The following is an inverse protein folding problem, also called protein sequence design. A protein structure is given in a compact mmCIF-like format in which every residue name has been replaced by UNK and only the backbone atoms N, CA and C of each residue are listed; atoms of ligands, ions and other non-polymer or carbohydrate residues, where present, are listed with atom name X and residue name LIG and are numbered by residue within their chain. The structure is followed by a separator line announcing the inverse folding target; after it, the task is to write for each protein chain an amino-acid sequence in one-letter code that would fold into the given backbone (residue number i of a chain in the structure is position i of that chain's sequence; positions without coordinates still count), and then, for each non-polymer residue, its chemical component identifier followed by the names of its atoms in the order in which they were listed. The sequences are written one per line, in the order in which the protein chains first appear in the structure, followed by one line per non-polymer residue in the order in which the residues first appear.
data_IF_352419491424
#
_entry.id   IF_352419491424
#
_cell.length_a   1.000
_cell.length_b   1.000
_cell.length_c   1.000
_cell.angle_alpha   90.00
_cell.angle_beta   90.00
_cell.angle_gamma   90.00
#
_symmetry.space_group_name_H-M   'P 1'
#
loop_
_entity.id
_entity.type
_entity.pdbx_description
1 polymer ?
#
# COMPACT_ATOMS: atom_id res chain seq x y z
N UNK A 1 42.66 3.02 4.74
CA UNK A 1 42.04 2.04 5.77
C UNK A 1 40.72 2.36 5.30
N UNK A 2 39.94 1.10 4.95
CA UNK A 2 38.49 1.02 4.81
C UNK A 2 37.92 0.97 6.38
N UNK A 3 36.77 1.90 6.73
CA UNK A 3 36.46 2.65 8.06
C UNK A 3 35.06 1.38 8.24
N UNK A 4 35.42 0.44 9.56
CA UNK A 4 34.05 -0.22 9.21
C UNK A 4 33.32 0.27 10.64
N UNK A 5 32.43 0.71 10.50
CA UNK A 5 31.73 1.09 12.06
C UNK A 5 31.27 0.19 12.59
N UNK A 6 31.70 -0.24 14.14
CA UNK A 6 30.93 -1.70 14.61
C UNK A 6 29.09 -1.00 15.07
N UNK A 7 28.39 -2.35 13.90
CA UNK A 7 27.00 -2.07 14.48
C UNK A 7 26.71 -3.32 15.36
N UNK A 8 25.60 -2.83 16.26
CA UNK A 8 25.28 -3.66 17.35
C UNK A 8 24.27 -5.10 16.55
N UNK A 9 23.98 -5.70 17.07
CA UNK A 9 23.15 -7.08 16.92
C UNK A 9 21.75 -6.56 16.95
N UNK A 10 21.33 -5.58 17.73
CA UNK A 10 19.91 -5.11 17.46
C UNK A 10 19.88 -4.28 16.56
N UNK A 11 20.75 -3.72 16.06
CA UNK A 11 20.69 -2.77 14.89
C UNK A 11 20.52 -3.58 13.66
N UNK A 12 21.03 -4.99 13.63
CA UNK A 12 21.42 -5.99 12.60
C UNK A 12 19.67 -6.37 12.15
N UNK A 13 19.23 -6.90 13.82
CA UNK A 13 18.11 -7.38 13.91
C UNK A 13 16.77 -6.33 13.26
N UNK A 14 16.84 -5.02 13.43
CA UNK A 14 16.00 -4.04 13.25
C UNK A 14 16.07 -3.56 12.01
N UNK A 15 17.06 -3.86 11.27
CA UNK A 15 17.36 -3.70 9.93
C UNK A 15 16.70 -4.87 9.03
N UNK A 16 17.24 -6.02 9.59
CA UNK A 16 16.34 -7.51 9.23
C UNK A 16 14.85 -7.27 9.24
N UNK A 17 14.70 -6.75 10.28
CA UNK A 17 12.56 -6.79 10.72
C UNK A 17 12.25 -5.48 9.60
N UNK A 18 12.95 -4.61 9.25
CA UNK A 18 12.56 -3.42 8.54
C UNK A 18 12.45 -3.79 6.81
N UNK A 19 12.87 -4.85 6.69
CA UNK A 19 13.01 -5.39 5.45
C UNK A 19 11.44 -6.10 5.36
N UNK A 20 10.74 -6.42 5.67
CA UNK A 20 9.54 -6.93 5.76
C UNK A 20 8.60 -5.29 5.26
N UNK A 21 7.64 -5.41 3.95
CA UNK A 21 6.99 -4.34 4.02
C UNK A 21 5.63 -4.18 4.93
N UNK A 22 5.57 -2.62 5.70
CA UNK A 22 4.64 -2.82 6.55
C UNK A 22 3.30 -3.42 6.32
N UNK A 23 2.39 -3.27 5.57
CA UNK A 23 1.71 -4.07 4.98
C UNK A 23 1.28 -5.49 5.67
N UNK A 24 2.60 -6.41 4.42
CA UNK A 24 2.42 -7.65 5.28
C UNK A 24 2.89 -8.15 6.60
N UNK A 25 3.53 -7.22 7.48
CA UNK A 25 3.88 -7.21 9.28
C UNK A 25 1.98 -6.61 9.43
N UNK A 26 1.13 -6.12 8.90
CA UNK A 26 0.13 -5.79 9.67
C UNK A 26 -0.92 -6.90 9.60
N UNK A 27 -1.04 -7.95 8.25
CA UNK A 27 -1.45 -9.34 7.75
C UNK A 27 -1.18 -10.39 8.06
N UNK A 28 0.28 -10.67 8.55
CA UNK A 28 0.77 -11.24 9.62
C UNK A 28 0.56 -11.31 10.68
N UNK A 29 0.26 -9.82 11.17
CA UNK A 29 -0.30 -9.93 12.86
C UNK A 29 -1.55 -10.26 13.02
N UNK A 30 -2.09 -9.99 11.40
CA UNK A 30 -3.73 -10.36 11.72
C UNK A 30 -4.41 -12.06 11.64
N UNK A 31 -3.53 -12.46 10.67
CA UNK A 31 -3.38 -14.36 10.82
C UNK A 31 -2.62 -14.81 12.54
N UNK A 32 -1.69 -14.19 12.30
CA UNK A 32 -1.02 -14.68 14.00
C UNK A 32 -2.38 -14.96 14.93
N UNK A 33 -3.04 -13.45 15.19
CA UNK A 33 -4.34 -13.50 16.08
C UNK A 33 -5.32 -14.65 15.88
N UNK A 34 -5.28 -14.87 14.76
CA UNK A 34 -6.32 -15.93 14.43
C UNK A 34 -6.23 -17.50 14.83
N UNK A 35 -5.25 -17.57 14.38
CA UNK A 35 -3.97 -18.77 14.72
C UNK A 35 -4.30 -19.07 16.50
N UNK A 36 -3.36 -17.49 17.17
CA UNK A 36 -3.53 -17.69 18.79
C UNK A 36 -4.95 -17.54 19.34
N UNK A 37 -5.97 -17.48 18.80
CA UNK A 37 -7.70 -17.26 19.17
C UNK A 37 -7.97 -18.86 19.26
N UNK A 38 -7.43 -19.46 18.48
CA UNK A 38 -8.09 -21.00 17.91
C UNK A 38 -7.17 -21.59 18.96
N UNK A 39 -6.07 -21.51 19.01
CA UNK A 39 -5.33 -22.14 20.08
C UNK A 39 -5.52 -21.85 21.56
N UNK A 40 -6.38 -20.74 21.65
CA UNK A 40 -6.34 -20.41 22.78
C UNK A 40 -7.96 -21.29 23.47
N UNK A 41 -8.73 -21.38 22.74
CA UNK A 41 -10.29 -21.68 22.38
C UNK A 41 -9.35 -23.17 23.02
N UNK A 42 -8.88 -24.13 22.16
CA UNK A 42 -8.68 -25.35 22.23
C UNK A 42 -7.65 -25.76 23.79
N UNK A 43 -7.06 -24.97 24.12
CA UNK A 43 -6.22 -24.65 25.83
C UNK A 43 -4.78 -25.54 24.84
N UNK A 44 -4.32 -24.75 23.78
CA UNK A 44 -3.21 -25.55 23.06
C UNK A 44 -1.78 -24.65 22.87
N UNK A 45 -0.73 -24.84 22.65
CA UNK A 45 0.66 -23.80 22.24
C UNK A 45 0.10 -22.98 21.08
N UNK A 46 0.66 -21.77 21.15
CA UNK A 46 0.34 -20.78 19.62
C UNK A 46 1.54 -20.95 18.73
N UNK A 47 2.98 -21.96 19.87
CA UNK A 47 3.92 -21.90 19.15
C UNK A 47 3.84 -23.18 17.75
N UNK A 48 3.99 -22.49 16.80
CA UNK A 48 4.10 -23.49 15.59
C UNK A 48 5.24 -24.90 15.92
N UNK A 49 6.05 -24.68 16.58
CA UNK A 49 7.56 -25.79 16.43
C UNK A 49 7.08 -26.93 18.45
N UNK A 50 5.89 -26.34 18.60
CA UNK A 50 5.72 -27.21 19.91
C UNK A 50 4.84 -28.22 19.05
N UNK A 51 4.31 -28.88 18.54
CA UNK A 51 2.89 -29.55 17.74
C UNK A 51 4.16 -30.55 16.65
N UNK A 52 4.20 -31.87 16.76
CA UNK A 52 4.21 -32.72 15.76
C UNK A 52 3.36 -32.17 14.25
N UNK A 53 4.09 -32.69 13.65
CA UNK A 53 3.78 -32.17 12.07
C UNK A 53 2.57 -33.00 11.55
N UNK A 54 2.05 -34.22 12.45
CA UNK A 54 0.83 -34.39 12.36
C UNK A 54 -0.46 -33.74 13.11
N UNK A 55 0.08 -33.22 14.39
CA UNK A 55 -1.04 -32.13 14.99
C UNK A 55 -0.89 -30.99 14.25
N UNK A 56 -0.12 -30.22 13.21
CA UNK A 56 0.07 -29.29 12.89
C UNK A 56 -1.27 -29.31 12.16
N UNK A 57 -0.85 -30.52 11.09
CA UNK A 57 -2.01 -30.53 9.94
C UNK A 57 -3.30 -30.80 10.14
N UNK A 58 -3.68 -31.43 11.24
CA UNK A 58 -4.86 -31.50 11.88
C UNK A 58 -5.32 -29.76 12.56
N UNK A 59 -4.58 -28.86 13.03
CA UNK A 59 -4.84 -28.10 13.83
C UNK A 59 -5.16 -26.33 13.00
N UNK A 60 -4.20 -26.58 12.09
CA UNK A 60 -4.32 -26.08 11.14
C UNK A 60 -5.62 -26.07 9.87
N UNK A 61 -5.59 -27.36 9.66
CA UNK A 61 -7.07 -27.87 8.76
C UNK A 61 -8.30 -27.32 9.66
N UNK A 62 -8.31 -27.52 10.86
CA UNK A 62 -9.13 -27.21 11.64
C UNK A 62 -9.77 -25.80 11.49
N UNK A 63 -8.41 -25.11 11.94
CA UNK A 63 -8.35 -23.70 12.12
C UNK A 63 -9.18 -22.80 10.83
N UNK A 64 -8.87 -23.12 9.33
CA UNK A 64 -8.78 -22.51 8.16
C UNK A 64 -10.68 -23.27 8.11
N UNK A 65 -11.19 -23.98 8.34
CA UNK A 65 -12.61 -24.65 8.18
C UNK A 65 -13.15 -23.96 9.35
N UNK A 66 -12.74 -24.00 10.46
CA UNK A 66 -13.83 -23.07 11.11
C UNK A 66 -13.74 -21.25 11.08
N UNK A 67 -12.58 -20.78 10.45
CA UNK A 67 -12.33 -19.34 10.36
C UNK A 67 -13.20 -18.61 10.17
N UNK A 68 -13.92 -17.80 10.43
CA UNK A 68 -14.98 -16.75 10.14
C UNK A 68 -14.63 -15.25 10.44
N UNK A 69 -15.01 -14.25 9.56
CA UNK A 69 -15.19 -12.90 10.12
C UNK A 69 -15.86 -12.56 11.44
N UNK A 70 -15.38 -11.77 12.44
CA UNK A 70 -16.00 -11.23 13.62
C UNK A 70 -17.49 -10.76 13.24
N UNK A 71 -17.96 -10.46 12.23
CA UNK A 71 -19.64 -10.83 11.77
C UNK A 71 -20.53 -11.99 11.70
N UNK A 72 -19.55 -13.21 11.87
CA UNK A 72 -19.48 -14.33 11.26
C UNK A 72 -19.51 -14.81 10.16
N UNK A 73 -19.48 -14.09 9.15
CA UNK A 73 -19.51 -14.17 7.38
C UNK A 73 -17.83 -14.69 7.34
N UNK A 74 -17.99 -15.20 6.18
CA UNK A 74 -17.05 -16.20 5.63
C UNK A 74 -16.46 -15.13 4.67
N UNK A 75 -14.38 -15.73 4.74
CA UNK A 75 -13.58 -14.60 4.26
C UNK A 75 -14.18 -14.71 2.73
N UNK A 76 -12.73 -14.14 2.02
CA UNK A 76 -12.73 -14.21 0.57
C UNK A 76 -11.38 -15.27 0.29
N UNK A 77 -11.56 -15.78 -0.97
CA UNK A 77 -10.68 -16.76 -1.46
C UNK A 77 -9.47 -16.61 -1.47
N UNK A 78 -9.01 -15.43 -1.48
CA UNK A 78 -8.00 -14.22 -1.10
C UNK A 78 -7.62 -14.50 0.16
N UNK A 79 -8.25 -14.18 0.70
CA UNK A 79 -8.06 -13.74 2.29
C UNK A 79 -7.57 -15.21 3.43
N UNK A 80 -8.41 -16.02 2.94
CA UNK A 80 -7.46 -17.71 3.04
C UNK A 80 -6.25 -17.68 2.36
N UNK A 81 -5.99 -17.45 1.49
CA UNK A 81 -4.70 -17.77 0.81
C UNK A 81 -3.42 -16.75 1.86
N UNK A 82 -3.74 -15.58 2.06
CA UNK A 82 -2.60 -14.79 2.58
C UNK A 82 -2.88 -15.38 4.17
N UNK A 83 -3.94 -15.46 4.83
CA UNK A 83 -3.56 -15.93 6.09
C UNK A 83 -2.69 -17.63 6.27
N UNK A 84 -2.56 -18.46 5.20
CA UNK A 84 -1.90 -19.57 5.16
C UNK A 84 -0.42 -19.31 5.01
N UNK A 85 -0.17 -17.95 3.71
CA UNK A 85 0.77 -17.65 3.46
C UNK A 85 1.66 -17.16 4.69
N UNK A 86 0.97 -15.88 5.46
CA UNK A 86 1.39 -15.24 6.87
C UNK A 86 1.99 -16.82 7.71
N UNK A 87 1.34 -17.47 7.61
CA UNK A 87 1.12 -19.03 9.03
C UNK A 87 2.91 -19.47 8.22
N UNK A 88 2.94 -20.14 7.24
CA UNK A 88 3.72 -20.36 6.39
C UNK A 88 4.81 -19.72 6.65
N UNK A 89 5.23 -18.11 7.10
CA UNK A 89 6.30 -17.69 6.87
C UNK A 89 6.84 -17.32 8.20
N UNK A 90 5.95 -17.52 9.01
CA UNK A 90 6.37 -17.37 10.82
C UNK A 90 7.32 -18.78 11.20
N UNK A 91 5.88 -19.47 10.54
CA UNK A 91 6.87 -21.24 10.66
C UNK A 91 8.46 -21.32 10.08
N UNK A 92 8.32 -20.84 8.76
CA UNK A 92 9.69 -21.24 8.42
C UNK A 92 10.81 -19.75 9.08
N UNK A 93 10.20 -18.90 9.43
CA UNK A 93 11.03 -17.63 10.28
C UNK A 93 11.78 -18.48 11.81
N UNK A 94 10.73 -18.75 12.27
CA UNK A 94 10.77 -19.60 13.59
C UNK A 94 11.80 -20.91 13.52
N UNK A 95 11.15 -21.71 12.84
CA UNK A 95 12.33 -22.69 11.72
C UNK A 95 13.82 -22.47 11.67
N UNK A 96 14.20 -21.25 10.97
CA UNK A 96 15.48 -20.81 10.92
C UNK A 96 16.09 -20.45 12.73
N UNK A 97 15.36 -19.63 13.11
CA UNK A 97 16.12 -19.20 14.36
C UNK A 97 16.05 -20.55 15.52
N UNK A 98 14.91 -21.25 15.65
CA UNK A 98 15.40 -22.59 16.59
C UNK A 98 16.19 -23.49 15.94
N UNK A 99 16.86 -23.11 14.70
CA UNK A 99 17.73 -24.30 14.35
C UNK A 99 16.82 -25.61 13.63
N UNK A 100 15.58 -25.58 13.26
CA UNK A 100 15.03 -26.93 13.02
C UNK A 100 15.06 -26.92 11.11
N UNK A 101 14.58 -28.35 11.27
CA UNK A 101 14.11 -28.06 9.44
C UNK A 101 13.04 -27.54 9.12
N UNK A 102 13.73 -26.42 7.89
CA UNK A 102 12.63 -25.59 7.32
C UNK A 102 11.51 -26.13 6.46
N UNK A 103 10.42 -26.61 6.76
CA UNK A 103 9.28 -26.97 5.80
C UNK A 103 7.99 -26.21 5.48
N UNK A 104 7.59 -26.27 4.20
CA UNK A 104 6.55 -25.62 4.30
C UNK A 104 5.48 -26.08 4.02
N UNK A 105 4.52 -25.15 4.81
CA UNK A 105 2.89 -25.73 4.95
C UNK A 105 2.37 -25.84 3.41
N UNK A 106 3.07 -24.88 2.42
CA UNK A 106 2.20 -24.80 1.31
C UNK A 106 3.02 -25.99 0.25
N UNK A 107 3.88 -26.24 0.22
CA UNK A 107 4.71 -27.18 -0.47
C UNK A 107 5.53 -28.46 -0.08
N UNK A 108 5.61 -28.43 1.51
CA UNK A 108 6.14 -30.03 1.71
C UNK A 108 4.54 -31.10 1.79
N UNK A 109 5.17 -32.74 1.36
CA UNK A 109 4.34 -33.44 0.93
C UNK A 109 4.20 -34.35 3.03
N UNK A 110 4.20 -33.39 3.62
CA UNK A 110 4.39 -33.68 5.37
C UNK A 110 2.99 -33.10 5.27
N UNK A 111 2.37 -31.58 4.74
CA UNK A 111 1.41 -30.65 4.88
C UNK A 111 0.14 -31.03 3.72
N UNK A 112 0.13 -32.19 3.33
CA UNK A 112 -0.84 -32.63 1.97
C UNK A 112 -1.95 -32.72 2.54
N UNK A 113 -2.70 -33.09 4.13
CA UNK A 113 -3.56 -33.13 4.74
C UNK A 113 -4.20 -31.45 4.19
N UNK A 114 -3.58 -30.77 5.03
CA UNK A 114 -3.62 -29.17 5.25
C UNK A 114 -4.23 -28.81 3.81
N UNK A 115 -2.63 -29.10 2.85
CA UNK A 115 -2.91 -28.57 1.34
C UNK A 115 -4.58 -28.78 0.98
N UNK A 116 -4.75 -30.03 1.08
CA UNK A 116 -6.35 -30.14 0.54
C UNK A 116 -7.29 -29.96 1.01
N UNK A 117 -6.98 -29.18 2.41
CA UNK A 117 -8.54 -28.28 3.10
C UNK A 117 -8.68 -26.76 2.95
N UNK A 118 -6.75 -26.46 2.48
CA UNK A 118 -7.18 -25.14 1.94
C UNK A 118 -7.93 -25.15 0.62
N UNK A 119 -7.14 -25.98 -0.02
CA UNK A 119 -7.53 -25.75 -1.38
C UNK A 119 -9.22 -25.94 -1.62
N UNK A 120 -9.88 -26.56 -0.99
CA UNK A 120 -11.08 -27.03 -1.04
C UNK A 120 -12.04 -26.10 -0.34
N UNK A 121 -11.79 -25.27 0.89
CA UNK A 121 -11.82 -24.27 1.14
C UNK A 121 -11.79 -22.98 0.19
N UNK A 122 -11.01 -23.03 -0.47
CA UNK A 122 -10.75 -21.57 -1.41
C UNK A 122 -11.80 -22.16 -2.84
N UNK A 123 -11.47 -23.01 -3.60
CA UNK A 123 -12.78 -23.66 -4.77
C UNK A 123 -14.03 -23.36 -4.27
N UNK A 124 -14.63 -23.82 -2.99
CA UNK A 124 -15.75 -23.42 -2.93
C UNK A 124 -16.18 -22.43 -2.42
N UNK A 125 -15.01 -21.27 -1.56
CA UNK A 125 -15.34 -19.97 -1.76
C UNK A 125 -15.63 -19.18 -3.13
N UNK A 126 -14.62 -19.42 -3.94
CA UNK A 126 -14.69 -19.36 -5.52
C UNK A 126 -16.44 -19.86 -6.17
N UNK A 127 -16.73 -20.98 -6.27
CA UNK A 127 -18.26 -21.33 -6.11
C UNK A 127 -19.09 -19.98 -5.93
N UNK A 128 -19.07 -19.36 -4.76
CA UNK A 128 -20.03 -18.49 -3.95
C UNK A 128 -19.63 -17.06 -4.37
N UNK A 129 -18.51 -17.33 -5.40
CA UNK A 129 -18.38 -15.54 -6.00
C UNK A 129 -17.65 -14.93 -5.45
N UNK A 130 -17.14 -15.74 -3.59
CA UNK A 130 -16.07 -14.80 -3.25
C UNK A 130 -14.76 -15.27 -3.53
N UNK A 131 -14.49 -14.81 -4.48
CA UNK A 131 -12.83 -15.07 -5.32
C UNK A 131 -13.17 -13.99 -6.22
N UNK A 132 -14.46 -13.34 -6.73
CA UNK A 132 -14.10 -12.00 -7.43
C UNK A 132 -13.28 -10.39 -6.25
N UNK A 133 -12.41 -9.95 -7.37
CA UNK A 133 -12.14 -9.11 -6.61
C UNK A 133 -12.84 -7.44 -7.55
N UNK A 134 -13.07 -7.02 -6.44
CA UNK A 134 -13.93 -5.35 -7.43
C UNK A 134 -12.99 -4.55 -7.27
N UNK A 135 -12.52 -4.35 -8.90
CA UNK A 135 -11.98 -3.45 -9.20
C UNK A 135 -12.15 -2.33 -9.50
N UNK A 136 -11.53 -1.40 -8.72
CA UNK A 136 -12.07 0.21 -8.58
C UNK A 136 -12.23 0.95 -9.94
N UNK A 137 -13.69 1.33 -9.76
CA UNK A 137 -13.66 1.88 -11.21
C UNK A 137 -13.31 3.53 -11.14
N UNK A 138 -12.77 3.82 -12.64
CA UNK A 138 -12.36 5.16 -13.40
C UNK A 138 -13.69 6.21 -13.06
N UNK A 139 -12.84 7.38 -13.26
CA UNK A 139 -13.79 8.22 -13.67
C UNK A 139 -13.66 8.18 -15.07
N UNK A 140 -14.49 8.72 -16.12
CA UNK A 140 -14.69 9.36 -17.53
C UNK A 140 -14.04 10.53 -17.54
N UNK A 141 -13.68 10.64 -18.94
CA UNK A 141 -13.28 12.11 -19.26
C UNK A 141 -13.67 13.26 -18.56
N UNK A 142 -15.45 13.00 -19.15
CA UNK A 142 -16.47 14.40 -18.33
C UNK A 142 -16.57 14.31 -17.17
N UNK A 143 -16.27 13.46 -16.19
CA UNK A 143 -16.13 13.11 -14.50
C UNK A 143 -15.05 14.00 -14.02
N UNK A 144 -14.12 13.51 -15.38
CA UNK A 144 -12.82 13.76 -14.48
C UNK A 144 -12.67 15.87 -14.89
N UNK A 145 -13.15 15.88 -15.97
CA UNK A 145 -13.18 16.86 -16.44
C UNK A 145 -14.18 18.19 -15.60
N UNK A 146 -15.63 17.78 -15.24
CA UNK A 146 -15.98 18.29 -14.30
C UNK A 146 -15.51 18.28 -12.53
N UNK A 147 -14.75 17.26 -12.49
CA UNK A 147 -13.82 17.42 -11.17
C UNK A 147 -12.54 18.71 -11.11
N UNK A 148 -11.98 18.46 -12.41
CA UNK A 148 -11.11 19.42 -12.69
C UNK A 148 -11.49 20.80 -12.58
N UNK A 149 -12.68 21.28 -13.27
CA UNK A 149 -13.52 22.64 -13.03
C UNK A 149 -13.73 23.34 -11.87
N UNK A 150 -14.12 22.18 -11.05
CA UNK A 150 -15.10 22.27 -9.74
C UNK A 150 -13.74 22.80 -9.07
N UNK A 151 -12.34 22.58 -9.39
CA UNK A 151 -11.03 22.82 -8.03
C UNK A 151 -10.95 24.23 -7.94
N UNK A 152 -11.00 24.84 -7.15
CA UNK A 152 -11.05 26.27 -6.40
C UNK A 152 -9.46 26.69 -5.58
N UNK A 153 -8.92 27.13 -7.34
CA UNK A 153 -7.28 26.94 -6.92
C UNK A 153 -6.91 28.56 -5.98
N UNK A 154 -7.63 29.18 -5.45
CA UNK A 154 -7.67 30.00 -4.38
C UNK A 154 -7.84 29.53 -2.89
N UNK A 155 -7.96 28.44 -2.87
CA UNK A 155 -7.99 27.40 -1.67
C UNK A 155 -7.11 26.63 -1.38
N UNK A 156 -6.39 26.38 -0.28
CA UNK A 156 -5.69 25.42 0.13
C UNK A 156 -6.37 23.64 -0.59
N UNK A 157 -7.27 23.62 -0.25
CA UNK A 157 -8.18 22.53 -0.59
C UNK A 157 -8.22 21.88 -1.81
N UNK A 158 -8.82 23.63 -2.67
CA UNK A 158 -9.19 23.45 -4.65
C UNK A 158 -7.84 23.07 -5.09
N UNK A 159 -6.49 23.68 -4.49
CA UNK A 159 -5.56 23.65 -5.35
C UNK A 159 -4.81 22.30 -4.97
N UNK A 160 -4.87 21.11 -3.68
CA UNK A 160 -3.89 20.02 -3.55
C UNK A 160 -5.26 19.19 -4.29
N UNK A 161 -6.09 19.60 -4.68
CA UNK A 161 -7.12 18.61 -5.78
C UNK A 161 -6.83 18.61 -6.72
N UNK A 162 -6.76 19.96 -7.57
CA UNK A 162 -6.34 20.21 -9.11
C UNK A 162 -5.19 19.38 -9.29
N UNK A 163 -3.86 19.36 -8.45
CA UNK A 163 -3.02 18.93 -8.65
C UNK A 163 -3.07 17.52 -8.57
N UNK A 164 -3.64 17.05 -7.63
CA UNK A 164 -3.91 15.80 -7.37
C UNK A 164 -4.31 14.86 -8.38
N UNK A 165 -5.11 15.38 -9.05
CA UNK A 165 -6.13 14.99 -10.63
C UNK A 165 -5.25 15.02 -11.51
N UNK A 166 -4.13 16.13 -11.42
CA UNK A 166 -3.16 16.70 -12.79
C UNK A 166 -1.79 15.40 -12.66
N UNK A 167 -1.66 15.02 -11.58
CA UNK A 167 -0.57 14.09 -11.10
C UNK A 167 -1.12 12.66 -11.14
N UNK A 168 -2.83 12.67 -10.88
CA UNK A 168 -3.37 11.55 -11.57
C UNK A 168 -3.06 11.53 -13.03
N UNK A 169 -3.87 12.58 -13.54
CA UNK A 169 -3.96 12.40 -15.26
C UNK A 169 -2.41 11.86 -15.85
N UNK A 170 -1.49 12.72 -15.29
CA UNK A 170 0.11 12.46 -16.39
C UNK A 170 0.60 11.45 -15.46
N UNK A 171 0.91 11.26 -14.66
CA UNK A 171 1.34 10.09 -14.28
C UNK A 171 0.42 8.85 -13.30
N UNK A 172 -0.22 8.65 -13.62
CA UNK A 172 -0.69 7.59 -13.28
C UNK A 172 -0.41 6.47 -12.13
N UNK A 173 0.08 7.32 -11.07
CA UNK A 173 0.62 6.39 -9.72
C UNK A 173 -0.37 5.54 -9.23
N UNK A 174 0.53 4.52 -8.69
CA UNK A 174 -0.78 3.42 -7.60
C UNK A 174 -1.28 4.59 -6.81
N UNK A 175 -2.47 4.38 -5.99
CA UNK A 175 -3.36 4.81 -5.08
C UNK A 175 -2.25 5.06 -3.48
N UNK A 176 -1.55 4.56 -3.14
CA UNK A 176 -0.24 4.66 -2.31
C UNK A 176 0.61 5.38 -2.70
N UNK A 177 0.73 5.97 -3.61
CA UNK A 177 2.24 6.48 -4.09
C UNK A 177 2.28 7.73 -3.65
N UNK A 178 0.60 8.49 -4.26
CA UNK A 178 0.39 10.40 -4.09
C UNK A 178 0.43 10.71 -2.80
N UNK A 179 0.18 10.00 -1.37
CA UNK A 179 0.67 11.09 -0.27
C UNK A 179 2.33 10.27 0.31
N UNK A 180 2.92 9.53 -0.67
CA UNK A 180 4.30 9.13 -0.51
C UNK A 180 5.18 9.83 -1.40
N UNK A 181 4.86 10.59 -2.36
CA UNK A 181 5.68 11.51 -2.92
C UNK A 181 6.95 12.55 -2.51
N UNK A 182 7.89 12.57 -2.66
CA UNK A 182 8.93 13.66 -2.06
C UNK A 182 9.10 14.77 -3.31
N UNK A 183 9.04 16.13 -2.68
CA UNK A 183 10.02 17.37 -2.96
C UNK A 183 11.16 16.80 -3.77
N UNK A 184 12.12 16.02 -3.45
CA UNK A 184 13.28 15.35 -4.33
C UNK A 184 12.93 14.48 -5.15
N UNK A 185 11.80 14.14 -5.62
CA UNK A 185 10.81 13.55 -7.16
C UNK A 185 11.48 14.47 -7.39
N UNK A 186 10.79 15.33 -7.78
CA UNK A 186 10.17 16.13 -8.60
C UNK A 186 11.68 17.22 -8.80
N UNK A 187 11.95 17.24 -10.42
CA UNK A 187 13.33 17.88 -10.61
C UNK A 187 12.57 18.92 -12.24
N UNK A 188 12.51 20.29 -11.84
CA UNK A 188 12.01 20.97 -12.76
C UNK A 188 13.44 21.26 -13.89
N UNK A 189 13.40 20.87 -15.34
CA UNK A 189 13.80 20.73 -16.74
C UNK A 189 13.38 21.81 -17.83
N UNK A 190 14.74 21.72 -18.91
CA UNK A 190 14.20 22.18 -20.07
C UNK A 190 14.48 21.15 -20.95
N UNK A 191 13.59 20.73 -22.65
CA UNK A 191 13.80 20.30 -23.35
C UNK A 191 14.83 20.71 -24.13
N UNK A 192 14.82 20.27 -25.14
CA UNK A 192 16.09 20.79 -26.85
C UNK A 192 15.29 22.59 -26.79
N UNK A 193 14.14 22.54 -26.97
CA UNK A 193 13.37 23.69 -27.17
C UNK A 193 13.39 24.09 -26.35
N UNK A 194 13.79 24.37 -25.25
CA UNK A 194 13.49 25.32 -23.77
C UNK A 194 12.62 25.57 -23.39
N UNK A 195 11.50 24.14 -23.82
CA UNK A 195 10.22 24.07 -23.02
C UNK A 195 10.20 23.51 -21.30
N UNK A 196 9.37 24.22 -20.34
CA UNK A 196 10.02 23.56 -19.05
C UNK A 196 9.05 22.38 -19.01
N UNK A 197 9.81 21.39 -18.01
CA UNK A 197 8.94 20.06 -17.59
C UNK A 197 9.19 20.00 -16.67
N UNK A 198 8.62 19.21 -15.73
CA UNK A 198 8.92 18.34 -14.41
C UNK A 198 9.17 17.35 -15.13
N UNK A 199 10.35 16.34 -14.42
CA UNK A 199 10.27 14.71 -14.71
C UNK A 199 10.43 14.66 -13.36
N UNK A 200 9.65 13.82 -12.69
CA UNK A 200 9.04 13.08 -11.44
C UNK A 200 9.70 11.80 -11.53
N UNK A 201 10.85 11.33 -10.66
CA UNK A 201 11.25 9.82 -10.93
C UNK A 201 11.14 9.15 -9.08
N UNK A 202 10.83 7.57 -9.61
CA UNK A 202 10.82 6.87 -8.11
C UNK A 202 11.10 5.83 -8.23
N UNK A 203 12.31 5.57 -7.30
CA UNK A 203 13.13 4.65 -7.02
C UNK A 203 12.81 3.30 -6.50
N UNK A 204 11.94 3.16 -5.20
CA UNK A 204 11.30 2.34 -4.87
C UNK A 204 9.84 2.70 -4.50
N UNK A 205 9.07 1.59 -5.39
CA UNK A 205 7.66 0.78 -5.20
C UNK A 205 7.88 -0.11 -4.83
N UNK A 206 6.07 -1.12 -4.65
CA UNK A 206 5.68 -2.17 -4.01
C UNK A 206 6.51 -3.26 -5.04
N UNK A 207 6.43 -3.65 -6.36
CA UNK A 207 6.69 -4.07 -7.30
C UNK A 207 8.49 -4.26 -7.58
N UNK A 208 8.71 -2.67 -7.00
CA UNK A 208 10.74 -2.60 -7.19
C UNK A 208 11.03 -1.88 -6.48
N UNK A 209 11.69 -2.84 -5.02
CA UNK A 209 11.76 -2.65 -3.74
C UNK A 209 13.22 -2.15 -3.95
N UNK A 210 14.06 -2.55 -5.01
CA UNK A 210 15.56 -2.48 -5.00
C UNK A 210 16.48 -2.88 -3.99
N UNK A 211 15.74 -4.14 -3.49
CA UNK A 211 16.39 -5.26 -2.96
C UNK A 211 17.61 -5.77 -3.53
N UNK A 212 18.56 -6.74 -2.97
CA UNK A 212 19.44 -7.78 -3.25
C UNK A 212 18.81 -8.30 -4.79
N UNK A 213 17.40 -8.94 -5.22
CA UNK A 213 17.20 -9.68 -6.17
C UNK A 213 16.61 -8.08 -6.83
N UNK A 214 16.71 -7.15 -6.97
CA UNK A 214 16.03 -6.18 -8.16
C UNK A 214 17.41 -4.85 -7.67
N UNK A 215 18.47 -5.09 -7.92
CA UNK A 215 19.46 -4.31 -7.67
C UNK A 215 19.34 -3.81 -8.81
N UNK A 216 19.33 -3.92 -10.35
CA UNK A 216 19.87 -3.10 -11.76
C UNK A 216 18.53 -2.62 -11.94
N UNK A 217 17.36 -2.46 -11.42
CA UNK A 217 15.83 -2.20 -11.48
C UNK A 217 16.53 -0.49 -11.58
N UNK A 218 15.75 -0.18 -12.94
CA UNK A 218 15.10 1.85 -12.96
C UNK A 218 14.56 2.14 -12.51
N UNK A 219 14.91 3.24 -12.42
CA UNK A 219 13.17 4.15 -11.56
C UNK A 219 12.48 4.41 -12.87
N UNK A 220 11.23 4.29 -12.01
CA UNK A 220 9.83 4.96 -12.70
C UNK A 220 10.14 6.37 -13.33
N UNK A 221 10.21 7.22 -14.05
CA UNK A 221 10.20 8.86 -14.54
C UNK A 221 8.99 8.67 -15.27
N UNK A 222 8.28 9.78 -14.84
CA UNK A 222 7.34 10.20 -15.59
C UNK A 222 7.56 11.89 -15.92
N UNK A 223 7.00 12.54 -17.38
CA UNK A 223 7.12 13.75 -17.06
C UNK A 223 6.25 14.28 -17.70
N UNK A 224 6.27 16.15 -16.92
CA UNK A 224 4.41 16.81 -17.40
C UNK A 224 5.03 18.01 -18.01
N UNK A 225 4.83 18.24 -19.21
CA UNK A 225 5.14 19.38 -19.85
C UNK A 225 3.78 20.51 -19.82
N UNK A 226 2.81 19.80 -19.51
CA UNK A 226 1.56 20.55 -19.35
C UNK A 226 1.73 21.69 -18.49
N UNK A 227 1.59 23.00 -18.96
CA UNK A 227 2.26 24.32 -18.56
C UNK A 227 1.60 24.72 -16.91
N UNK A 228 0.01 24.46 -17.10
CA UNK A 228 -0.95 24.78 -15.96
C UNK A 228 -0.47 23.68 -15.06
N UNK A 229 -0.61 22.48 -15.23
CA UNK A 229 0.15 21.83 -14.56
C UNK A 229 1.71 22.29 -13.73
N UNK A 230 2.82 22.64 -14.37
CA UNK A 230 3.99 23.37 -13.81
C UNK A 230 3.48 24.53 -13.26
N UNK A 231 2.56 25.40 -13.65
CA UNK A 231 2.58 26.80 -12.54
C UNK A 231 1.61 26.46 -11.73
N UNK A 232 0.99 25.53 -11.42
CA UNK A 232 -0.01 25.60 -10.17
C UNK A 232 1.37 24.29 -8.69
N UNK A 233 1.96 23.53 -9.55
CA UNK A 233 2.96 23.22 -8.86
C UNK A 233 3.93 24.30 -8.35
N UNK A 234 4.38 25.35 -8.92
CA UNK A 234 5.39 26.60 -7.88
C UNK A 234 4.36 27.27 -7.32
N UNK A 235 2.87 27.44 -7.34
CA UNK A 235 1.86 28.29 -7.08
C UNK A 235 2.09 26.93 -5.65
N UNK A 236 1.73 25.91 -5.84
CA UNK A 236 2.05 25.04 -4.17
C UNK A 236 2.88 24.97 -3.36
N UNK A 237 4.31 25.18 -4.01
CA UNK A 237 5.67 25.49 -3.62
C UNK A 237 5.91 27.24 -2.78
N UNK A 238 5.10 27.99 -3.29
CA UNK A 238 5.34 29.07 -2.72
C UNK A 238 3.84 29.08 -1.39
N UNK A 239 2.84 28.40 -1.37
CA UNK A 239 2.24 28.43 -0.80
C UNK A 239 2.71 27.67 0.58
N UNK A 240 3.02 27.29 0.33
CA UNK A 240 4.19 26.04 1.42
C UNK A 240 5.20 26.92 2.45
N UNK A 241 4.66 26.86 3.49
CA UNK A 241 6.46 27.12 4.65
C UNK A 241 7.20 26.84 4.21
N UNK A 242 8.49 27.55 3.93
CA UNK A 242 9.62 26.95 3.37
C UNK A 242 10.56 26.23 4.19
N UNK A 243 9.96 25.35 4.98
CA UNK A 243 10.75 24.66 6.22
C UNK A 243 10.14 23.23 5.98
N UNK A 244 11.49 21.92 5.92
CA UNK A 244 11.59 20.42 6.32
C UNK A 244 10.96 19.54 5.89
N UNK A 245 9.32 19.37 5.45
CA UNK A 245 8.73 18.39 5.29
C UNK A 245 9.49 17.74 3.88
N UNK A 246 9.95 16.33 3.90
CA UNK A 246 10.18 16.16 2.30
C UNK A 246 9.08 15.74 1.55
N UNK A 247 7.69 15.51 2.46
CA UNK A 247 6.49 15.01 1.54
C UNK A 247 6.15 15.97 0.57
N UNK A 248 5.69 15.35 -0.66
CA UNK A 248 5.20 16.59 -1.91
C UNK A 248 3.77 17.30 -0.93
N UNK A 249 2.79 16.32 -0.68
CA UNK A 249 1.50 16.62 -0.38
C UNK A 249 1.16 16.94 0.99
N UNK A 250 1.00 18.15 1.76
CA UNK A 250 1.31 18.24 3.45
C UNK A 250 -0.30 18.58 3.67
N UNK A 251 -0.58 18.44 4.74
CA UNK A 251 -1.92 18.80 5.34
C UNK A 251 -2.12 20.15 5.45
N UNK A 252 -3.81 20.40 5.43
CA UNK A 252 -4.32 21.80 5.12
C UNK A 252 -4.33 22.55 6.49
N UNK A 253 -3.84 23.99 6.66
CA UNK A 253 -3.93 24.74 7.69
C UNK A 253 -5.90 25.08 7.55
N UNK A 254 -6.16 24.50 8.94
CA UNK A 254 -7.40 24.83 9.49
C UNK A 254 -7.82 26.28 9.67
N UNK A 255 -7.05 26.99 10.48
CA UNK A 255 -6.89 27.93 10.88
C UNK A 255 -7.13 29.46 10.05
N UNK A 256 -8.14 30.14 9.98
CA UNK A 256 -8.30 31.19 9.33
C UNK A 256 -7.27 32.45 9.26
N UNK A 257 -6.38 32.34 10.17
CA UNK A 257 -5.33 32.99 10.83
C UNK A 257 -3.88 32.71 10.46
N UNK A 258 -3.53 31.84 9.79
CA UNK A 258 -2.63 30.99 9.05
C UNK A 258 -1.75 31.47 8.44
N UNK A 259 -0.52 31.96 8.21
CA UNK A 259 0.34 32.92 7.90
C UNK A 259 0.64 31.80 6.21
N UNK A 260 0.39 30.30 6.08
CA UNK A 260 0.71 29.82 5.49
C UNK A 260 -0.38 28.58 5.27
N UNK A 261 -0.86 28.42 4.19
CA UNK A 261 -1.74 27.28 3.62
C UNK A 261 -1.31 25.95 3.97
N UNK A 262 -0.54 25.56 4.36
CA UNK A 262 0.04 24.16 4.60
C UNK A 262 0.62 24.08 6.27
N UNK A 263 0.22 22.79 6.83
CA UNK A 263 0.90 22.48 8.13
C UNK A 263 2.26 21.84 7.28
N UNK A 264 3.95 22.15 8.65
CA UNK A 264 4.44 21.06 7.99
C UNK A 264 4.89 19.62 8.11
N UNK A 265 3.00 19.10 8.84
CA UNK A 265 2.94 17.97 8.25
C UNK A 265 2.93 17.46 7.30
N UNK A 266 2.85 16.30 7.16
CA UNK A 266 2.46 15.03 5.74
C UNK A 266 0.82 15.00 5.90
N UNK A 267 0.29 14.94 4.47
CA UNK A 267 -1.20 14.23 4.38
C UNK A 267 -1.35 12.87 4.82
N UNK A 268 -2.09 12.20 5.04
CA UNK A 268 -1.89 11.03 5.70
C UNK A 268 -2.76 10.68 4.17
N UNK A 269 -2.36 8.90 4.05
CA UNK A 269 -3.37 8.43 2.54
C UNK A 269 -4.34 8.36 3.06
N UNK A 270 -5.33 8.42 4.50
CA UNK A 270 -6.36 8.28 4.99
C UNK A 270 -7.26 9.70 4.41
N UNK A 271 -6.55 10.92 5.14
CA UNK A 271 -6.73 12.00 4.54
C UNK A 271 -7.17 12.49 3.31
N UNK A 272 -6.20 12.43 2.43
CA UNK A 272 -5.86 12.55 1.29
C UNK A 272 -6.45 12.17 0.18
N UNK A 273 -7.49 11.03 0.51
CA UNK A 273 -8.02 9.71 -0.07
C UNK A 273 -9.63 10.57 0.37
N UNK A 274 -9.79 10.45 1.33
CA UNK A 274 -11.24 11.53 1.82
C UNK A 274 -11.78 12.52 1.27
N UNK A 275 -10.58 13.18 1.32
CA UNK A 275 -10.28 14.97 0.55
C UNK A 275 -10.86 14.48 -1.33
N UNK A 276 -10.39 13.82 -1.43
CA UNK A 276 -10.53 13.10 -3.18
C UNK A 276 -12.07 12.59 -3.19
N UNK A 277 -12.67 11.19 -2.30
CA UNK A 277 -13.97 11.28 -2.13
C UNK A 277 -14.77 12.16 -2.59
N UNK A 278 -14.70 13.28 -1.19
CA UNK A 278 -15.38 14.16 -1.28
C UNK A 278 -15.33 15.15 -2.42
N UNK A 279 -14.45 14.96 -3.19
CA UNK A 279 -14.22 15.98 -4.25
C UNK A 279 -15.25 15.89 -4.97
N UNK A 280 -14.93 14.01 -5.21
CA UNK A 280 -15.79 13.44 -6.25
C UNK A 280 -17.51 13.40 -5.95
N UNK A 281 -17.75 13.02 -4.69
CA UNK A 281 -19.40 13.20 -4.45
C UNK A 281 -19.87 14.68 -4.55
N UNK A 282 -19.35 15.58 -4.50
CA UNK A 282 -19.61 16.85 -4.65
C UNK A 282 -19.76 17.20 -5.53
N UNK A 283 -19.25 16.96 -7.03
CA UNK A 283 -19.38 16.52 -8.59
C UNK A 283 -20.54 15.84 -8.49
N UNK A 284 -21.55 15.27 -7.41
CA UNK A 284 -22.70 14.28 -8.06
C UNK A 284 -21.87 12.69 -8.92
N UNK A 285 -20.79 13.02 -8.44
CA UNK A 285 -20.45 11.07 -9.13
C UNK A 285 -20.31 10.09 -7.87
N UNK A 286 -21.44 9.46 -7.92
CA UNK A 286 -21.59 8.83 -7.22
C UNK A 286 -21.14 6.83 -7.52
N UNK A 287 -19.62 7.39 -7.51
CA UNK A 287 -19.25 6.00 -7.49
C UNK A 287 -18.00 5.95 -6.70
N UNK A 288 -17.77 4.12 -5.90
CA UNK A 288 -16.98 3.75 -5.33
C UNK A 288 -15.40 3.54 -5.96
N UNK A 289 -14.94 4.69 -5.93
CA UNK A 289 -13.62 5.78 -5.84
C UNK A 289 -12.48 5.64 -4.97
N UNK A 290 -11.49 5.61 -5.18
CA UNK A 290 -10.49 5.73 -4.29
C UNK A 290 -8.89 6.35 -4.59
N UNK A 291 -7.98 7.21 -4.53
CA UNK A 291 -6.70 7.29 -4.83
C UNK A 291 -6.35 5.99 -6.03
N UNK A 292 -6.64 4.83 -5.98
CA UNK A 292 -6.34 3.81 -6.75
C UNK A 292 -7.12 4.27 -8.62
N UNK A 293 -8.50 4.83 -8.21
CA UNK A 293 -9.29 4.90 -9.52
C UNK A 293 -8.76 6.32 -10.33
N UNK A 294 -7.58 7.15 -9.73
CA UNK A 294 -6.90 8.09 -10.62
C UNK A 294 -6.16 7.63 -11.69
N UNK A 295 -5.71 6.46 -11.01
CA UNK A 295 -4.65 5.56 -12.44
C UNK A 295 -5.79 4.61 -13.30
N UNK A 296 -7.00 4.62 -13.11
CA UNK A 296 -7.66 4.22 -13.81
C UNK A 296 -7.87 4.89 -14.88
N UNK A 297 -8.43 5.78 -14.48
CA UNK A 297 -9.26 7.22 -14.99
C UNK A 297 -7.82 8.17 -15.97
N UNK A 298 -6.42 7.70 -15.60
CA UNK A 298 -5.56 8.02 -16.55
C UNK A 298 -5.15 7.46 -17.96
N UNK A 299 -6.28 6.01 -18.29
CA UNK A 299 -6.47 5.27 -19.31
C UNK A 299 -7.85 5.91 -19.65
N UNK A 300 -8.41 6.21 -19.43
CA UNK A 300 -9.97 7.09 -19.73
C UNK A 300 -9.89 8.00 -20.57
N UNK A 301 -8.76 8.95 -20.10
CA UNK A 301 -8.70 11.13 -19.95
C UNK A 301 -7.27 11.33 -20.89
#
# INVERSE_FOLDING_TARGET
MRNFEPISEAEIQAKALASTPTATRESTRYAMRLWENYCQVLSISSDFLDHSIADLNHHLSSCILQAKRLDNSEFHANTIYYIVAAWNRVYEEESVEKQQPVLSFLRSSQFIQFQKVVDEKIRRLAEKGKSEVEHTMGLTREEFDKCLQSCDIDTPRGLTMKLLLLLGKFCAFRGGVYHKLKMKHFTLKRDQNQTPYYEIKQYIMKNRQRGLKQKNEKAQINFIYNNETIQLIALYLDKRSSNTNKRFFLGINQSKNARTWYTNSPISYHNLNKMFKKHVHSNEINKQISLHSLRVSSIQC
#
